data_IF_393778042460
#
_entry.id   IF_393778042460
#
_cell.length_a   1.000
_cell.length_b   1.000
_cell.length_c   1.000
_cell.angle_alpha   90.00
_cell.angle_beta   90.00
_cell.angle_gamma   90.00
#
_symmetry.space_group_name_H-M   'P 1'
#
loop_
_entity.id
_entity.type
_entity.pdbx_description
1 polymer ?
#
# COMPACT_ATOMS: atom_id res chain seq x y z
N UNK A 1 1.48 -0.63 -6.87
CA UNK A 1 1.24 -2.02 -6.87
C UNK A 1 -0.08 -1.84 -5.70
N UNK A 2 -1.40 -2.66 -6.58
CA UNK A 2 -2.45 -2.78 -6.09
C UNK A 2 -2.84 -3.77 -5.23
N UNK A 3 -2.59 -3.70 -4.04
CA UNK A 3 -3.18 -5.45 -3.21
C UNK A 3 -4.87 -5.24 -3.33
N UNK A 4 -5.79 -6.12 -3.38
CA UNK A 4 -7.16 -6.62 -3.71
C UNK A 4 -6.86 -7.90 -2.20
N UNK A 5 -7.38 -7.17 -0.97
CA UNK A 5 -7.33 -8.42 -0.17
C UNK A 5 -8.85 -8.37 0.16
N UNK A 6 -9.22 -9.83 0.05
CA UNK A 6 -10.51 -10.46 0.52
C UNK A 6 -10.17 -11.24 1.73
N UNK A 7 -11.13 -11.16 2.81
CA UNK A 7 -10.93 -11.76 4.05
C UNK A 7 -11.07 -13.16 3.80
N UNK A 8 -10.07 -13.86 3.66
CA UNK A 8 -10.20 -15.55 3.91
C UNK A 8 -10.25 -15.88 4.86
N UNK A 9 -9.82 -15.19 6.39
CA UNK A 9 -10.06 -15.81 7.64
C UNK A 9 -11.45 -16.07 8.38
N UNK A 10 -12.02 -16.69 8.53
CA UNK A 10 -12.89 -17.32 8.97
C UNK A 10 -13.71 -16.60 10.43
N UNK A 11 -12.47 -16.05 11.57
CA UNK A 11 -12.49 -15.55 12.58
C UNK A 11 -13.04 -13.65 12.18
N UNK A 12 -12.29 -13.39 11.41
CA UNK A 12 -12.06 -11.91 10.77
C UNK A 12 -13.56 -11.30 10.16
N UNK A 13 -14.15 -13.05 9.16
CA UNK A 13 -15.27 -12.85 8.64
C UNK A 13 -16.83 -12.89 9.63
N UNK A 14 -16.41 -13.72 10.68
CA UNK A 14 -17.26 -13.52 11.89
C UNK A 14 -17.53 -12.49 12.22
N UNK A 15 -15.96 -11.86 12.98
CA UNK A 15 -16.05 -10.79 13.63
C UNK A 15 -16.75 -9.36 13.03
N UNK A 16 -16.52 -9.30 11.75
CA UNK A 16 -16.90 -8.42 10.76
C UNK A 16 -18.51 -8.12 10.72
N UNK A 17 -19.07 -9.41 10.07
CA UNK A 17 -20.44 -9.72 10.25
C UNK A 17 -21.43 -9.53 11.58
N UNK A 18 -20.89 -9.28 12.53
CA UNK A 18 -21.56 -9.55 13.77
C UNK A 18 -21.49 -7.51 13.84
N UNK A 19 -20.77 -6.77 13.23
CA UNK A 19 -20.88 -5.20 13.14
C UNK A 19 -21.64 -4.53 12.21
N UNK A 20 -22.73 -3.60 12.42
CA UNK A 20 -22.74 -2.60 11.80
C UNK A 20 -21.96 -2.67 10.36
N UNK A 21 -22.80 -2.18 9.26
CA UNK A 21 -21.66 -2.29 7.82
C UNK A 21 -21.17 -1.19 7.91
N UNK A 22 -21.30 0.40 8.17
CA UNK A 22 -20.60 1.12 8.68
C UNK A 22 -19.46 1.32 9.83
N UNK A 23 -19.89 0.39 10.97
CA UNK A 23 -18.70 -0.06 11.68
C UNK A 23 -17.95 -0.79 10.93
N UNK A 24 -18.22 -1.86 10.41
CA UNK A 24 -17.58 -3.29 9.44
C UNK A 24 -15.75 -2.34 8.32
N UNK A 25 -16.98 -1.05 7.83
CA UNK A 25 -15.94 -0.72 7.03
C UNK A 25 -14.66 0.09 7.94
N UNK A 26 -15.55 0.88 8.80
CA UNK A 26 -14.42 1.42 9.56
C UNK A 26 -13.37 0.71 10.45
N UNK A 27 -13.64 -0.08 10.68
CA UNK A 27 -12.78 -1.30 11.27
C UNK A 27 -11.64 -2.28 10.21
N UNK A 28 -11.99 -2.38 8.68
CA UNK A 28 -11.20 -3.00 7.71
C UNK A 28 -10.41 -1.80 7.13
N UNK A 29 -10.78 -0.67 7.51
CA UNK A 29 -10.10 0.73 6.95
C UNK A 29 -9.15 0.92 7.93
N UNK A 30 -8.90 0.86 9.39
CA UNK A 30 -8.55 1.04 10.28
C UNK A 30 -7.14 -0.04 10.52
N UNK A 31 -7.60 -1.22 10.63
CA UNK A 31 -6.88 -2.75 10.45
C UNK A 31 -5.80 -2.44 9.22
N UNK A 32 -6.40 -2.54 8.25
CA UNK A 32 -5.78 -2.78 7.13
C UNK A 32 -4.47 -1.40 7.26
N UNK A 33 -5.11 -0.34 7.52
CA UNK A 33 -3.78 1.15 7.33
C UNK A 33 -2.80 1.14 8.21
N UNK A 34 -3.29 0.21 9.47
CA UNK A 34 -2.48 0.00 10.51
C UNK A 34 -1.58 -1.31 10.40
N UNK A 35 -1.99 -2.53 9.64
CA UNK A 35 -0.90 -3.09 9.05
C UNK A 35 -0.07 -3.30 7.99
N UNK A 36 -0.35 -2.21 7.04
CA UNK A 36 0.35 -1.32 6.33
C UNK A 36 1.28 -0.26 6.68
N UNK A 37 1.65 0.13 8.10
CA UNK A 37 2.45 1.30 8.17
C UNK A 37 3.87 0.45 8.07
N UNK A 38 4.30 -0.76 8.80
CA UNK A 38 5.64 -1.23 8.84
C UNK A 38 5.74 -1.50 7.25
N UNK A 39 4.87 -2.12 6.30
CA UNK A 39 5.26 -1.93 4.96
C UNK A 39 6.18 -0.47 3.98
N UNK A 40 5.44 0.22 4.33
CA UNK A 40 5.63 1.49 4.04
C UNK A 40 6.86 2.23 4.53
N UNK A 41 7.38 1.90 5.74
CA UNK A 41 8.43 1.99 6.33
C UNK A 41 9.67 1.39 5.71
N UNK A 42 9.27 0.03 5.24
CA UNK A 42 10.37 -1.11 4.50
C UNK A 42 9.94 -0.73 3.16
N UNK A 43 9.43 0.02 2.78
CA UNK A 43 9.68 0.42 0.75
C UNK A 43 10.17 1.77 1.24
N UNK A 44 10.31 2.63 2.49
CA UNK A 44 11.00 3.72 2.42
C UNK A 44 12.32 3.55 2.59
N UNK A 45 13.14 2.31 3.28
CA UNK A 45 14.02 1.81 3.48
C UNK A 45 14.71 1.54 1.95
N UNK A 46 14.08 0.88 1.61
CA UNK A 46 14.58 0.01 0.56
C UNK A 46 14.93 1.05 -0.38
N UNK A 47 13.87 2.31 -0.90
CA UNK A 47 14.27 3.62 -1.60
C UNK A 47 15.29 4.53 -1.14
N UNK A 48 15.53 4.64 0.02
CA UNK A 48 16.93 4.79 0.72
C UNK A 48 18.01 4.81 0.26
N UNK A 49 18.11 3.09 0.48
CA UNK A 49 19.29 2.67 0.42
C UNK A 49 19.43 1.98 -1.30
N UNK A 50 18.77 1.91 -2.25
CA UNK A 50 18.58 1.34 -3.35
C UNK A 50 19.87 2.37 -4.31
N UNK A 51 20.78 1.61 -4.94
CA UNK A 51 22.26 1.79 -5.88
C UNK A 51 21.22 2.58 -7.09
N UNK A 52 21.12 3.55 -7.32
CA UNK A 52 21.40 3.62 -8.29
C UNK A 52 21.88 4.85 -9.25
N UNK A 53 22.11 5.33 -10.40
CA UNK A 53 23.04 5.82 -10.67
C UNK A 53 21.94 7.43 -10.81
N UNK A 54 22.47 8.07 -9.83
CA UNK A 54 20.95 9.40 -9.67
C UNK A 54 21.34 9.99 -8.65
N UNK A 55 21.19 11.31 -8.68
CA UNK A 55 21.53 11.97 -7.30
C UNK A 55 20.48 11.35 -6.33
N UNK A 56 21.67 11.23 -4.98
CA UNK A 56 20.54 11.00 -3.88
C UNK A 56 19.13 11.58 -3.24
N UNK A 57 19.18 13.19 -3.80
CA UNK A 57 17.88 13.72 -3.38
C UNK A 57 16.78 12.81 -4.28
N UNK A 58 16.80 12.41 -4.87
CA UNK A 58 16.04 11.56 -6.28
C UNK A 58 15.60 10.75 -5.03
N UNK A 59 16.43 9.71 -4.40
CA UNK A 59 15.70 8.51 -3.50
C UNK A 59 15.24 9.14 -2.76
N UNK A 60 15.66 9.95 -2.01
CA UNK A 60 14.64 10.44 -0.82
C UNK A 60 13.46 10.91 -0.76
N UNK A 61 13.35 11.59 -1.97
CA UNK A 61 12.17 12.08 -2.50
C UNK A 61 11.29 11.30 -3.04
N UNK A 62 11.56 9.83 -3.55
CA UNK A 62 10.78 8.46 -3.94
C UNK A 62 10.39 8.35 -2.48
N UNK A 63 11.27 7.83 -1.22
CA UNK A 63 11.00 7.38 -0.11
C UNK A 63 10.02 8.43 0.50
N UNK A 64 9.76 9.78 0.31
CA UNK A 64 8.88 10.71 0.60
C UNK A 64 7.75 10.57 -0.03
N UNK A 65 7.58 10.11 -0.74
CA UNK A 65 6.37 9.98 -1.74
C UNK A 65 6.18 8.83 -1.64
N UNK A 66 6.32 8.05 -0.56
CA UNK A 66 5.56 6.57 -0.47
C UNK A 66 4.73 6.37 0.37
N UNK A 67 3.65 6.15 0.46
CA UNK A 67 2.23 6.75 1.09
C UNK A 67 1.40 5.34 1.72
N UNK A 68 0.39 5.49 2.42
CA UNK A 68 -0.56 4.34 2.47
C UNK A 68 -1.79 5.11 1.82
N UNK A 69 -2.34 4.40 1.28
CA UNK A 69 -3.69 4.94 0.45
C UNK A 69 -4.69 3.44 1.12
N UNK A 70 -6.05 3.93 1.71
CA UNK A 70 -6.89 3.07 2.07
C UNK A 70 -8.31 3.60 1.64
N UNK A 71 -8.76 3.35 0.81
CA UNK A 71 -9.74 3.24 0.68
C UNK A 71 -10.95 2.69 0.08
N UNK A 72 -12.23 2.70 0.31
CA UNK A 72 -13.74 1.76 -0.02
C UNK A 72 -13.46 2.12 -1.50
N UNK A 73 -14.00 1.04 -2.90
CA UNK A 73 -14.38 1.03 -3.38
C UNK A 73 -15.74 0.02 -3.82
N UNK A 74 -16.26 0.87 -4.60
CA UNK A 74 -17.83 0.62 -4.87
C UNK A 74 -18.82 1.05 -3.83
N UNK A 75 -20.31 1.29 -3.97
CA UNK A 75 -21.47 2.09 -3.23
C UNK A 75 -22.09 1.33 -2.55
N UNK A 76 -21.87 -0.20 -2.66
CA UNK A 76 -22.93 -0.98 -2.17
C UNK A 76 -22.00 -1.92 -1.31
N UNK A 77 -23.50 -2.60 -0.44
CA UNK A 77 -22.94 -3.60 0.79
C UNK A 77 -21.84 -4.51 0.39
N UNK A 78 -21.47 -4.81 -0.90
CA UNK A 78 -19.91 -5.67 -1.15
C UNK A 78 -18.97 -4.88 -1.72
N UNK A 79 -18.86 -3.51 -1.21
CA UNK A 79 -17.79 -2.60 -1.09
C UNK A 79 -16.58 -2.75 -0.41
N UNK A 80 -15.62 -3.62 -1.51
CA UNK A 80 -14.46 -4.00 -1.11
C UNK A 80 -13.43 -2.57 -0.82
N UNK A 81 -12.33 -2.55 0.75
CA UNK A 81 -11.69 -2.03 1.10
C UNK A 81 -9.84 -2.73 0.72
N UNK A 82 -9.55 -1.94 -0.14
CA UNK A 82 -8.22 -1.19 -1.02
C UNK A 82 -7.24 -1.09 -0.61
N UNK A 83 -6.44 -1.27 -0.31
CA UNK A 83 -5.17 -0.86 0.59
C UNK A 83 -3.90 -0.73 -0.39
N UNK A 84 -3.22 0.52 -1.22
CA UNK A 84 -2.25 0.82 -1.21
C UNK A 84 -0.80 1.12 -0.64
N UNK A 85 0.16 0.41 -0.75
CA UNK A 85 1.26 0.90 -0.01
C UNK A 85 2.57 1.29 -1.26
N UNK A 86 3.13 2.58 -1.50
CA UNK A 86 3.71 2.91 -2.35
C UNK A 86 3.84 4.85 -2.81
N UNK A 87 4.29 4.76 -3.89
CA UNK A 87 3.69 6.06 -3.99
C UNK A 87 2.53 6.08 -4.94
N UNK A 88 2.08 6.70 -3.72
CA UNK A 88 0.24 6.56 -4.53
C UNK A 88 0.24 8.48 -5.64
N UNK A 89 -0.90 7.62 -6.14
CA UNK A 89 -1.34 9.05 -7.37
C UNK A 89 -1.84 9.67 -6.48
N UNK A 90 -2.24 10.88 -5.64
CA UNK A 90 -2.71 11.63 -4.85
C UNK A 90 -3.21 13.01 -5.84
N UNK A 91 -4.44 13.47 -5.91
CA UNK A 91 -4.89 14.53 -6.26
C UNK A 91 -4.78 16.22 -5.66
N UNK A 92 -4.16 15.69 -4.38
CA UNK A 92 -3.58 16.87 -3.85
C UNK A 92 -1.80 17.21 -3.52
N UNK A 93 -0.95 15.99 -4.73
CA UNK A 93 0.50 16.05 -4.64
C UNK A 93 0.45 17.67 -5.97
N UNK A 94 0.86 18.79 -5.57
CA UNK A 94 1.45 20.25 -6.82
C UNK A 94 2.30 19.21 -7.82
N UNK A 95 2.82 19.53 -8.49
CA UNK A 95 3.26 19.36 -9.79
C UNK A 95 5.20 18.87 -9.52
N UNK A 96 5.13 18.82 -8.55
CA UNK A 96 6.85 18.15 -7.78
C UNK A 96 6.32 16.67 -7.61
N UNK A 97 5.02 16.32 -6.85
CA UNK A 97 5.08 14.72 -6.55
C UNK A 97 4.04 14.65 -7.93
N UNK A 98 4.23 14.73 -9.38
CA UNK A 98 3.30 14.10 -10.27
C UNK A 98 4.82 13.93 -10.83
N UNK A 99 5.87 14.76 -10.73
CA UNK A 99 6.82 14.67 -11.50
C UNK A 99 7.66 13.13 -10.81
N UNK A 100 7.85 13.26 -9.51
CA UNK A 100 8.16 12.28 -8.48
C UNK A 100 7.47 10.77 -8.86
N UNK A 101 6.45 10.47 -9.06
CA UNK A 101 5.46 9.27 -9.91
C UNK A 101 6.01 9.25 -10.85
N UNK A 102 6.32 10.06 -12.00
CA UNK A 102 6.83 9.25 -13.45
C UNK A 102 8.06 8.63 -13.10
N UNK A 103 9.39 9.21 -12.20
CA UNK A 103 10.66 8.62 -11.99
C UNK A 103 10.11 7.34 -11.28
N UNK A 104 9.10 7.27 -10.19
CA UNK A 104 9.42 6.29 -9.62
C UNK A 104 8.72 5.27 -10.51
N UNK A 105 7.77 5.17 -11.57
CA UNK A 105 7.47 4.47 -12.48
C UNK A 105 8.36 3.69 -13.49
N UNK A 106 9.25 5.13 -13.96
CA UNK A 106 10.54 4.25 -14.49
C UNK A 106 11.51 3.47 -13.96
N UNK A 107 11.65 3.84 -12.84
CA UNK A 107 12.34 3.40 -11.95
C UNK A 107 12.24 1.88 -11.63
N UNK A 108 10.94 1.45 -11.16
CA UNK A 108 10.74 0.29 -10.90
C UNK A 108 10.00 -0.24 -12.04
N UNK A 109 9.85 0.20 -12.92
CA UNK A 109 9.11 -0.49 -14.44
C UNK A 109 9.86 -1.19 -15.63
N UNK A 110 11.08 0.12 -15.56
CA UNK A 110 12.08 0.46 -16.63
C UNK A 110 11.43 1.55 -17.23
N UNK A 111 12.20 1.69 -18.69
CA UNK A 111 12.11 2.62 -19.85
C UNK A 111 12.67 2.53 -20.81
N UNK A 112 12.30 3.13 -21.93
CA UNK A 112 12.80 3.32 -23.81
C UNK A 112 13.83 4.07 -23.09
N UNK A 113 15.01 4.87 -23.30
CA UNK A 113 15.39 5.75 -24.19
C UNK A 113 15.13 6.20 -24.75
N UNK A 114 14.36 7.59 -24.99
CA UNK A 114 13.94 8.42 -26.40
C UNK A 114 15.52 8.77 -27.64
N UNK A 115 16.21 8.25 -27.46
CA UNK A 115 16.78 8.59 -28.59
C UNK A 115 17.89 7.47 -29.19
N UNK A 116 18.08 5.96 -28.56
CA UNK A 116 18.43 5.22 -28.63
C UNK A 116 17.46 3.73 -28.50
N UNK A 117 17.22 3.06 -29.28
CA UNK A 117 16.10 1.96 -29.22
C UNK A 117 16.36 0.83 -27.50
N UNK A 118 17.33 1.39 -26.97
CA UNK A 118 17.99 0.99 -25.67
C UNK A 118 16.62 0.99 -24.54
N UNK A 119 16.38 -1.07 -24.18
CA UNK A 119 15.40 -1.05 -22.94
C UNK A 119 16.01 -0.53 -21.58
N UNK A 120 15.85 0.69 -20.82
CA UNK A 120 16.67 0.55 -19.37
C UNK A 120 15.60 -0.78 -18.52
N UNK A 121 16.07 -1.36 -18.17
CA UNK A 121 15.37 -2.50 -16.98
C UNK A 121 14.61 -2.03 -15.75
N UNK A 122 13.67 -2.28 -15.29
CA UNK A 122 13.25 -1.61 -14.25
C UNK A 122 14.02 -2.25 -13.23
N UNK A 123 13.99 -1.85 -11.77
CA UNK A 123 14.61 -2.66 -10.97
C UNK A 123 13.54 -3.56 -9.90
N UNK A 124 12.21 -3.49 -9.99
CA UNK A 124 10.80 -3.96 -9.57
C UNK A 124 11.01 -3.65 -8.36
N UNK A 125 11.79 -3.12 -7.23
CA UNK A 125 12.25 -3.16 -5.72
C UNK A 125 10.62 -3.09 -4.97
N UNK A 126 9.79 -2.47 -5.19
CA UNK A 126 8.52 -2.42 -4.06
C UNK A 126 7.69 -3.84 -5.00
N UNK A 127 7.74 -3.89 -5.95
CA UNK A 127 7.19 -5.20 -6.70
C UNK A 127 7.67 -6.63 -5.51
N UNK A 128 8.96 -6.25 -5.87
CA UNK A 128 10.02 -7.60 -4.92
C UNK A 128 9.71 -7.55 -4.03
N UNK A 129 9.85 -7.04 -3.07
CA UNK A 129 9.30 -6.61 -1.91
C UNK A 129 8.17 -7.09 -1.18
N UNK A 130 7.09 -6.93 -2.14
CA UNK A 130 5.76 -7.50 -1.47
C UNK A 130 5.47 -8.73 -1.86
N UNK A 131 5.99 -9.09 -3.03
CA UNK A 131 5.49 -10.20 -3.78
C UNK A 131 6.44 -11.10 -2.74
N UNK A 132 7.78 -11.17 -1.98
CA UNK A 132 8.46 -12.00 -1.03
C UNK A 132 7.74 -11.90 0.11
N UNK A 133 7.34 -11.23 0.58
CA UNK A 133 6.28 -10.56 2.06
C UNK A 133 4.90 -10.52 2.33
N UNK A 134 4.38 -11.13 0.89
CA UNK A 134 2.81 -11.44 0.98
C UNK A 134 1.92 -11.89 2.37
N UNK A 135 2.78 -13.09 2.09
CA UNK A 135 1.84 -14.07 3.30
C UNK A 135 1.52 -13.35 4.45
N UNK A 136 3.17 -12.37 4.70
CA UNK A 136 3.15 -11.81 6.15
C UNK A 136 2.49 -10.56 6.19
N UNK A 137 2.21 -10.02 5.23
CA UNK A 137 1.35 -8.80 4.86
C UNK A 137 0.00 -8.62 5.13
N UNK A 138 -0.39 -9.91 4.36
CA UNK A 138 -2.07 -10.33 4.65
C UNK A 138 -2.22 -11.20 6.02
N UNK A 139 -1.23 -12.09 6.93
CA UNK A 139 -1.42 -12.12 7.73
C UNK A 139 -1.83 -11.05 9.09
N UNK A 140 -0.93 -10.28 8.79
CA UNK A 140 -0.97 -8.69 9.62
C UNK A 140 -2.14 -8.29 9.57
N UNK A 141 -2.84 -8.15 8.04
CA UNK A 141 -3.97 -7.10 7.79
C UNK A 141 -4.80 -7.83 8.80
N UNK A 142 -5.38 -9.18 8.64
CA UNK A 142 -6.26 -10.03 9.33
C UNK A 142 -6.05 -9.91 10.63
N UNK A 143 -5.37 -10.29 11.24
CA UNK A 143 -4.32 -9.97 12.69
C UNK A 143 -5.04 -8.35 13.20
N UNK A 144 -4.59 -7.31 12.82
CA UNK A 144 -4.97 -5.93 13.00
C UNK A 144 -6.62 -5.75 12.88
N UNK A 145 -7.01 -6.29 11.75
CA UNK A 145 -8.88 -5.83 11.22
C UNK A 145 -9.03 -7.18 12.56
N UNK A 146 -8.99 -8.29 13.11
CA UNK A 146 -9.62 -9.05 14.05
C UNK A 146 -9.24 -8.25 15.25
N UNK A 147 -8.52 -7.36 15.39
CA UNK A 147 -8.16 -6.41 16.84
C UNK A 147 -8.76 -5.50 16.70
N UNK A 148 -9.14 -5.02 16.16
CA UNK A 148 -9.92 -3.88 16.32
C UNK A 148 -11.44 -3.50 16.07
N UNK A 149 -11.82 -5.49 15.29
CA UNK A 149 -13.41 -5.85 15.34
C UNK A 149 -13.56 -6.00 16.64
N UNK A 150 -12.74 -7.02 17.59
CA UNK A 150 -12.52 -7.24 18.68
C UNK A 150 -12.91 -6.25 20.15
N UNK A 151 -11.88 -4.98 19.69
CA UNK A 151 -12.29 -3.89 20.82
C UNK A 151 -13.47 -3.30 20.43
N UNK A 152 -14.25 -3.44 19.38
CA UNK A 152 -15.19 -2.50 19.18
C UNK A 152 -16.25 -3.60 20.04
N UNK A 153 -16.54 -4.47 19.64
CA UNK A 153 -17.59 -5.71 20.28
C UNK A 153 -17.18 -5.94 21.76
N UNK A 154 -16.13 -5.38 22.38
CA UNK A 154 -15.87 -5.47 24.13
C UNK A 154 -16.33 -4.06 24.34
N UNK A 155 -17.02 -3.08 23.90
CA UNK A 155 -17.20 -1.83 23.92
C UNK A 155 -16.15 -0.80 24.48
N UNK A 156 -14.77 -1.34 23.89
CA UNK A 156 -13.43 -0.55 23.93
C UNK A 156 -13.64 0.64 22.70
N UNK A 157 -13.54 2.09 22.94
CA UNK A 157 -13.15 2.65 22.15
C UNK A 157 -11.33 2.67 21.09
#
# INVERSE_FOLDING_TARGET
MRMRYTVADAEVRKALAALPSNLSQRVRKKGMRTALRPVREDLRRIWRSASFRGKPTHRRAIANATKIDVRRRGSSSAAVVVGEAGVVYGKKGGARAKGMQRVWHLLEDGFRHVGSSRRIPGRKLSTTYVMRNMRRILTSISRETLREARAILRGQP
#
